data_IF_890391408965
#
_entry.id   IF_890391408965
#
_cell.length_a   1.000
_cell.length_b   1.000
_cell.length_c   1.000
_cell.angle_alpha   90.00
_cell.angle_beta   90.00
_cell.angle_gamma   90.00
#
_symmetry.space_group_name_H-M   'P 1'
#
loop_
_entity.id
_entity.type
_entity.pdbx_description
1 polymer ?
#
# COMPACT_ATOMS: atom_id res chain seq x y z
N UNK A 1 -3.03 -17.01 20.58
CA UNK A 1 -3.06 -17.35 19.18
C UNK A 1 -2.48 -17.98 18.30
N UNK A 2 -2.64 -18.89 17.49
CA UNK A 2 -1.48 -19.14 16.70
C UNK A 2 -1.72 -18.30 15.06
N UNK A 3 -0.97 -18.14 14.83
CA UNK A 3 -1.22 -17.60 13.17
C UNK A 3 -0.35 -18.33 11.99
N UNK A 4 -0.81 -18.59 10.45
CA UNK A 4 0.32 -19.15 9.67
C UNK A 4 0.52 -17.58 8.79
N UNK A 5 1.18 -16.95 8.34
CA UNK A 5 1.87 -15.95 7.18
C UNK A 5 1.47 -16.89 6.03
N UNK A 6 0.87 -16.41 5.19
CA UNK A 6 1.01 -17.27 3.44
C UNK A 6 1.03 -16.33 2.69
N UNK A 7 1.99 -16.89 1.52
CA UNK A 7 1.51 -16.46 0.31
C UNK A 7 1.03 -17.35 -0.94
N UNK A 8 -0.36 -16.87 -1.14
CA UNK A 8 -0.83 -17.62 -1.53
C UNK A 8 -1.00 -19.16 -0.90
N UNK A 9 -1.16 -20.06 -1.04
CA UNK A 9 -1.01 -21.41 -0.44
C UNK A 9 0.55 -21.73 0.29
N UNK A 10 1.22 -20.65 0.13
CA UNK A 10 2.51 -21.57 0.21
C UNK A 10 3.06 -20.90 2.02
N UNK A 11 3.25 -21.65 3.29
CA UNK A 11 3.36 -21.15 4.37
C UNK A 11 4.54 -19.88 4.33
N UNK A 12 4.42 -18.92 4.93
CA UNK A 12 6.19 -18.40 5.22
C UNK A 12 6.63 -18.11 6.60
N UNK A 13 5.32 -17.51 7.34
CA UNK A 13 6.13 -17.92 8.89
C UNK A 13 4.59 -17.89 9.63
N UNK A 14 5.39 -18.87 10.82
CA UNK A 14 4.04 -18.97 11.59
C UNK A 14 4.18 -18.12 12.99
N UNK A 15 3.47 -17.81 13.75
CA UNK A 15 3.72 -17.13 14.66
C UNK A 15 2.41 -16.71 15.81
N UNK A 16 2.52 -16.57 16.83
CA UNK A 16 1.67 -16.26 17.67
C UNK A 16 1.67 -14.95 18.51
N UNK A 17 0.61 -14.55 18.87
CA UNK A 17 0.13 -13.55 19.60
C UNK A 17 -0.51 -13.45 20.73
N UNK A 18 -0.08 -13.11 21.94
CA UNK A 18 -0.32 -13.48 23.30
C UNK A 18 -1.07 -12.58 24.11
N UNK A 19 -0.30 -11.23 23.72
CA UNK A 19 -1.19 -9.65 24.81
C UNK A 19 -1.64 -8.88 23.56
N UNK A 20 -0.84 -8.16 22.94
CA UNK A 20 -1.03 -7.39 21.87
C UNK A 20 -0.25 -7.48 20.65
N UNK A 21 0.84 -8.10 20.41
CA UNK A 21 2.29 -8.29 19.66
C UNK A 21 3.02 -9.67 19.40
N UNK A 22 3.02 -9.66 18.50
CA UNK A 22 4.26 -10.93 18.04
C UNK A 22 4.76 -11.17 19.45
N UNK A 23 4.92 -12.46 20.01
CA UNK A 23 5.44 -12.95 20.99
C UNK A 23 6.72 -13.95 20.40
N UNK A 24 6.37 -14.58 19.57
CA UNK A 24 7.13 -16.10 18.91
C UNK A 24 7.25 -15.89 17.20
N UNK A 25 7.89 -15.91 16.39
CA UNK A 25 7.71 -16.18 14.76
C UNK A 25 8.98 -16.80 14.52
N UNK A 26 8.52 -17.80 13.70
CA UNK A 26 9.18 -18.91 13.34
C UNK A 26 9.41 -18.31 11.64
N UNK A 27 10.19 -18.80 10.73
CA UNK A 27 10.10 -18.40 9.16
C UNK A 27 10.55 -19.87 8.28
N UNK A 28 9.88 -20.02 7.57
CA UNK A 28 10.39 -21.30 6.49
C UNK A 28 11.29 -20.59 5.77
N UNK A 29 12.59 -21.59 5.47
CA UNK A 29 13.88 -21.26 4.52
C UNK A 29 13.86 -21.57 3.47
N UNK A 30 12.19 -22.10 3.18
CA UNK A 30 12.29 -22.49 1.73
C UNK A 30 11.64 -21.47 0.50
N UNK A 31 11.05 -20.52 1.53
CA UNK A 31 9.62 -19.14 0.87
C UNK A 31 10.53 -17.89 1.74
N UNK A 32 11.87 -17.78 2.16
CA UNK A 32 12.30 -16.59 1.78
C UNK A 32 12.12 -15.32 0.55
N UNK A 33 12.24 -16.04 -0.19
CA UNK A 33 12.59 -15.04 -1.73
C UNK A 33 10.67 -14.77 -1.64
N UNK A 34 9.67 -15.31 -0.85
CA UNK A 34 8.73 -15.24 -1.05
C UNK A 34 7.84 -13.93 0.31
N UNK A 35 8.83 -14.02 0.97
CA UNK A 35 8.89 -13.25 1.98
C UNK A 35 8.53 -11.53 1.67
N UNK A 36 7.46 -10.78 2.35
CA UNK A 36 7.24 -9.31 2.30
C UNK A 36 9.03 -8.68 2.72
N UNK A 37 8.89 -7.51 1.40
CA UNK A 37 10.18 -7.30 1.07
C UNK A 37 11.21 -6.73 2.39
N UNK A 38 10.01 -5.72 3.48
CA UNK A 38 10.64 -5.24 4.51
C UNK A 38 11.07 -6.22 5.26
N UNK A 39 10.20 -7.61 5.58
CA UNK A 39 10.38 -8.80 5.97
C UNK A 39 11.53 -9.79 5.84
N UNK A 40 12.15 -9.40 4.62
CA UNK A 40 13.53 -10.08 4.36
C UNK A 40 14.97 -9.75 5.22
N UNK A 41 14.67 -8.66 5.68
CA UNK A 41 15.60 -8.36 6.62
C UNK A 41 15.85 -9.21 7.56
N UNK A 42 14.65 -10.08 8.18
CA UNK A 42 14.63 -11.22 9.28
C UNK A 42 15.52 -12.32 9.02
N UNK A 43 15.92 -12.03 7.48
CA UNK A 43 16.81 -13.45 6.93
C UNK A 43 18.19 -13.32 7.87
N UNK A 44 18.53 -11.86 7.96
CA UNK A 44 20.11 -11.58 8.86
C UNK A 44 20.68 -12.16 10.02
N UNK A 45 21.69 -12.61 10.69
CA UNK A 45 21.69 -13.04 11.77
C UNK A 45 21.26 -12.30 12.90
N UNK A 46 21.16 -11.01 13.25
CA UNK A 46 20.85 -10.02 14.03
C UNK A 46 19.55 -10.30 14.40
N UNK A 47 18.16 -11.13 13.47
CA UNK A 47 17.20 -11.10 14.00
C UNK A 47 16.73 -12.44 14.14
N UNK A 48 17.88 -13.40 14.24
CA UNK A 48 17.66 -15.02 14.80
C UNK A 48 17.93 -15.14 16.32
N UNK A 49 17.16 -16.28 16.72
CA UNK A 49 17.12 -16.53 17.61
C UNK A 49 18.58 -17.73 18.09
N UNK A 50 19.51 -17.00 18.74
CA UNK A 50 21.07 -17.86 18.94
C UNK A 50 21.00 -18.65 19.88
N UNK A 51 20.05 -19.75 20.48
CA UNK A 51 19.79 -20.74 21.37
C UNK A 51 18.66 -21.29 21.15
N UNK A 52 18.21 -21.99 20.02
CA UNK A 52 17.16 -22.78 20.48
C UNK A 52 17.07 -24.44 19.41
N UNK A 53 16.56 -25.34 20.22
CA UNK A 53 17.15 -26.88 20.37
C UNK A 53 15.90 -27.04 19.05
N UNK A 54 15.00 -25.87 18.74
CA UNK A 54 14.28 -26.26 17.08
C UNK A 54 14.49 -25.52 15.75
N UNK A 55 16.17 -24.96 15.64
CA UNK A 55 16.66 -25.16 14.82
C UNK A 55 16.55 -26.00 13.73
N UNK A 56 14.96 -26.80 12.69
CA UNK A 56 15.53 -27.26 11.87
C UNK A 56 16.27 -27.25 10.77
N UNK A 57 16.53 -28.01 9.55
CA UNK A 57 17.29 -27.53 8.26
C UNK A 57 15.40 -26.72 7.58
N UNK A 58 14.49 -26.51 7.87
CA UNK A 58 13.65 -26.26 6.97
C UNK A 58 13.09 -24.67 7.98
N UNK A 59 13.89 -24.46 8.88
CA UNK A 59 12.91 -23.42 9.60
C UNK A 59 13.79 -22.92 10.79
N UNK A 60 13.83 -21.25 11.25
CA UNK A 60 14.67 -20.30 12.38
C UNK A 60 13.57 -19.55 12.82
N UNK A 61 13.86 -19.36 14.28
CA UNK A 61 12.94 -18.68 15.30
C UNK A 61 13.94 -17.15 15.39
N UNK A 62 13.06 -16.36 15.22
CA UNK A 62 12.99 -14.65 15.38
C UNK A 62 13.14 -14.97 16.84
N UNK A 63 14.13 -13.59 17.23
CA UNK A 63 14.89 -12.84 18.35
C UNK A 63 13.73 -11.95 18.59
N UNK A 64 13.72 -11.35 19.49
CA UNK A 64 12.73 -9.88 19.98
C UNK A 64 12.79 -8.87 19.28
N UNK A 65 14.45 -8.80 18.89
CA UNK A 65 13.59 -7.20 17.46
C UNK A 65 13.30 -7.87 16.40
N UNK A 66 13.50 -9.44 15.84
CA UNK A 66 12.84 -9.67 14.93
C UNK A 66 11.64 -9.88 14.83
N UNK A 67 11.29 -10.34 15.98
CA UNK A 67 9.58 -10.32 16.44
C UNK A 67 8.75 -9.17 16.17
N UNK A 68 9.72 -7.95 16.86
CA UNK A 68 9.34 -6.52 16.76
C UNK A 68 9.21 -6.09 15.15
N UNK A 69 9.83 -6.54 14.63
CA UNK A 69 9.90 -5.72 13.15
C UNK A 69 8.82 -6.59 12.19
N UNK A 70 8.35 -7.92 12.80
CA UNK A 70 7.01 -8.86 12.29
C UNK A 70 5.62 -8.54 12.42
N UNK A 71 5.92 -7.96 13.84
CA UNK A 71 4.84 -7.32 14.61
C UNK A 71 4.36 -5.32 13.92
N UNK A 72 5.99 -5.04 13.62
CA UNK A 72 5.41 -3.41 12.77
C UNK A 72 4.86 -3.73 11.44
N UNK A 73 5.44 -4.83 11.00
CA UNK A 73 4.56 -5.23 9.28
C UNK A 73 3.16 -5.29 9.41
N UNK A 74 3.28 -6.68 10.19
CA UNK A 74 1.63 -6.60 10.70
C UNK A 74 0.78 -4.92 10.67
N UNK A 75 1.22 -4.38 11.68
CA UNK A 75 0.70 -2.80 12.30
C UNK A 75 0.54 -2.28 11.08
N UNK A 76 1.48 -1.83 9.86
CA UNK A 76 1.51 -1.24 8.73
C UNK A 76 -0.25 -1.97 7.82
N UNK A 77 -0.74 -2.99 7.99
CA UNK A 77 -1.35 -3.50 7.27
C UNK A 77 -2.98 -3.14 7.82
N UNK A 78 -2.68 -2.31 8.91
CA UNK A 78 -4.08 -2.25 9.65
C UNK A 78 -4.72 -0.69 9.16
N UNK A 79 -5.81 -0.75 9.21
CA UNK A 79 -6.80 0.41 8.73
C UNK A 79 -6.14 1.59 10.09
N UNK A 80 -5.60 2.69 9.08
CA UNK A 80 -4.97 3.76 10.12
C UNK A 80 -6.38 4.18 11.50
N UNK A 81 -6.21 4.33 12.36
CA UNK A 81 -7.10 5.07 13.55
C UNK A 81 -7.96 6.31 13.02
N UNK A 82 -6.63 7.57 12.48
CA UNK A 82 -7.09 8.37 12.04
C UNK A 82 -7.59 8.59 10.37
N UNK A 83 -8.32 7.43 10.46
CA UNK A 83 -9.31 7.47 9.05
C UNK A 83 -10.24 8.16 9.24
N UNK A 84 -10.90 8.90 8.34
CA UNK A 84 -12.33 9.60 8.00
C UNK A 84 -13.06 8.09 8.15
N UNK A 85 -14.10 8.24 9.07
CA UNK A 85 -15.33 7.46 9.17
C UNK A 85 -14.42 5.87 9.73
N UNK A 86 -13.52 5.95 9.98
CA UNK A 86 -12.93 4.58 10.45
C UNK A 86 -13.98 3.60 10.56
N UNK A 87 -15.59 3.77 11.80
CA UNK A 87 -16.42 3.25 12.65
C UNK A 87 -17.06 2.24 10.93
N UNK A 88 -17.08 3.04 9.63
CA UNK A 88 -17.40 1.99 8.57
C UNK A 88 -16.40 0.90 7.75
N UNK A 89 -15.40 0.84 8.84
CA UNK A 89 -14.29 -0.77 8.76
C UNK A 89 -14.37 -1.19 9.59
N UNK A 90 -14.81 -1.05 10.67
CA UNK A 90 -14.15 -2.09 12.30
C UNK A 90 -15.81 -1.99 12.37
N UNK A 91 -16.13 -3.35 12.82
CA UNK A 91 -17.15 -3.51 13.41
C UNK A 91 -17.49 -3.47 15.06
N UNK A 92 -18.38 -3.14 15.43
CA UNK A 92 -18.10 -2.70 17.14
C UNK A 92 -17.32 -2.43 17.88
N UNK A 93 -16.63 -2.63 18.71
CA UNK A 93 -15.83 -2.39 19.59
C UNK A 93 -14.07 -3.07 19.66
N UNK A 94 -14.57 -3.54 18.40
CA UNK A 94 -12.87 -4.01 17.64
C UNK A 94 -11.34 -3.20 17.60
N UNK A 95 -10.50 -3.27 17.48
CA UNK A 95 -9.53 -2.88 17.45
C UNK A 95 -9.23 -3.07 15.70
N UNK A 96 -8.50 -2.60 15.58
CA UNK A 96 -8.03 -2.48 14.05
C UNK A 96 -7.03 -4.17 13.60
N UNK A 97 -6.60 -4.42 14.85
CA UNK A 97 -5.38 -5.48 14.88
C UNK A 97 -6.51 -6.99 14.61
N UNK A 98 -7.34 -6.95 15.83
CA UNK A 98 -8.77 -7.77 15.68
C UNK A 98 -9.45 -8.03 14.56
N UNK A 99 -9.62 -6.91 13.81
CA UNK A 99 -10.67 -6.84 12.62
C UNK A 99 -9.55 -7.62 11.26
N UNK A 100 -8.42 -6.96 11.26
CA UNK A 100 -7.13 -7.58 10.44
C UNK A 100 -7.26 -9.26 10.45
N UNK A 101 -7.33 -9.48 11.66
CA UNK A 101 -7.04 -11.18 11.79
C UNK A 101 -8.07 -11.59 11.55
N UNK A 102 -9.42 -11.32 11.82
CA UNK A 102 -10.79 -12.07 11.60
C UNK A 102 -10.97 -11.60 10.22
N UNK A 103 -10.57 -11.27 8.91
CA UNK A 103 -11.14 -10.78 7.75
C UNK A 103 -9.32 -11.54 7.68
N UNK A 104 -8.24 -12.75 8.12
CA UNK A 104 -7.72 -12.80 7.19
C UNK A 104 -6.47 -11.94 6.67
N UNK A 105 -6.49 -11.24 6.58
CA UNK A 105 -5.22 -9.17 6.44
C UNK A 105 -4.87 -9.64 5.06
N UNK A 106 -6.20 -10.02 4.08
CA UNK A 106 -6.22 -9.91 2.46
C UNK A 106 -6.09 -8.77 2.13
N UNK A 107 -5.50 -8.19 0.99
CA UNK A 107 -5.78 -7.07 0.04
C UNK A 107 -5.84 -7.62 -1.50
N UNK A 108 -6.27 -6.13 -1.95
CA UNK A 108 -5.79 -6.53 -3.82
C UNK A 108 -4.54 -6.05 -3.59
N UNK A 109 -3.76 -5.18 -3.01
CA UNK A 109 -2.31 -4.78 -3.60
C UNK A 109 -1.57 -5.95 -3.65
N UNK A 110 -1.67 -6.96 -2.55
CA UNK A 110 -0.93 -8.19 -2.63
C UNK A 110 -1.19 -9.65 -1.96
N UNK A 111 -0.85 -10.86 -2.30
CA UNK A 111 -0.85 -12.09 -1.98
C UNK A 111 -1.17 -13.07 -0.58
N UNK A 112 -0.54 -11.58 0.56
CA UNK A 112 -0.02 -12.17 1.49
C UNK A 112 -1.57 -12.48 2.37
N UNK A 113 -2.05 -13.42 3.00
CA UNK A 113 -2.48 -13.30 3.82
C UNK A 113 -2.45 -13.92 5.45
N UNK A 114 -3.65 -14.23 6.50
CA UNK A 114 -3.02 -14.78 7.31
C UNK A 114 -4.09 -15.70 8.10
N UNK A 115 -3.97 -17.50 8.27
CA UNK A 115 -4.58 -18.34 8.51
C UNK A 115 -4.24 -18.98 9.98
N UNK A 116 -5.58 -18.83 10.66
CA UNK A 116 -5.69 -18.98 12.14
C UNK A 116 -5.49 -20.62 12.14
N UNK A 117 -5.02 -21.18 13.04
CA UNK A 117 -5.04 -23.01 13.77
C UNK A 117 -6.66 -23.44 13.41
N UNK A 118 -7.35 -22.75 13.61
CA UNK A 118 -8.85 -23.11 13.45
C UNK A 118 -9.41 -23.21 11.99
N UNK A 119 -9.09 -22.51 11.53
CA UNK A 119 -9.45 -22.80 9.86
C UNK A 119 -8.62 -23.49 8.63
N UNK A 120 -9.17 -23.62 7.47
CA UNK A 120 -8.21 -24.47 6.72
C UNK A 120 -9.02 -23.75 5.34
N UNK A 121 -8.10 -23.01 4.78
CA UNK A 121 -8.64 -21.82 3.61
C UNK A 121 -7.27 -22.55 2.90
N UNK A 122 -7.83 -22.39 1.47
CA UNK A 122 -7.28 -22.59 0.24
C UNK A 122 -6.93 -20.90 -0.03
N UNK A 123 -5.60 -20.56 -1.09
CA UNK A 123 -5.90 -19.02 -1.98
C UNK A 123 -6.91 -18.71 -2.49
N UNK A 124 -7.49 -19.85 -2.97
CA UNK A 124 -9.06 -19.64 -3.41
C UNK A 124 -10.10 -19.19 -3.15
N UNK A 125 -10.13 -19.65 -1.95
CA UNK A 125 -10.82 -18.96 -0.97
C UNK A 125 -10.81 -17.53 -0.62
N UNK A 126 -9.31 -17.25 -0.49
CA UNK A 126 -8.99 -16.28 -0.02
C UNK A 126 -9.49 -15.36 -1.39
N UNK A 127 -9.27 -15.29 -2.54
CA UNK A 127 -9.42 -14.78 -3.66
C UNK A 127 -11.24 -14.63 -4.03
N UNK A 128 -11.94 -15.70 -3.59
CA UNK A 128 -13.48 -15.54 -3.76
C UNK A 128 -14.33 -14.56 -2.64
N UNK A 129 -13.22 -14.32 -1.21
CA UNK A 129 -13.73 -13.01 -0.68
C UNK A 129 -13.20 -11.68 -1.17
N UNK A 130 -11.77 -12.04 -1.63
CA UNK A 130 -11.24 -10.41 -2.27
C UNK A 130 -12.14 -10.08 -3.29
N UNK A 131 -12.97 -11.03 -4.41
CA UNK A 131 -13.44 -10.66 -5.63
C UNK A 131 -15.07 -10.49 -5.21
N UNK A 132 -15.74 -10.70 -3.91
CA UNK A 132 -17.02 -10.32 -3.55
C UNK A 132 -17.22 -8.85 -3.29
N UNK A 133 -16.92 -8.17 -4.14
CA UNK A 133 -16.92 -6.60 -4.10
C UNK A 133 -18.61 -6.00 -4.01
N UNK A 134 -18.75 -5.06 -3.08
CA UNK A 134 -19.66 -4.31 -3.24
C UNK A 134 -20.17 -3.51 -4.61
N UNK A 135 -20.82 -3.58 -5.08
CA UNK A 135 -21.42 -3.08 -6.72
C UNK A 135 -21.76 -1.59 -6.19
N UNK A 136 -21.53 -0.65 -6.82
CA UNK A 136 -21.58 0.70 -6.37
C UNK A 136 -22.90 1.26 -5.91
N UNK A 137 -23.10 1.65 -4.69
CA UNK A 137 -24.58 2.01 -4.03
C UNK A 137 -23.46 2.75 -2.76
N UNK A 138 -22.25 2.51 -2.90
CA UNK A 138 -21.88 3.17 -1.63
C UNK A 138 -21.33 4.32 -0.74
N UNK A 139 -21.35 5.16 -2.44
CA UNK A 139 -21.11 6.78 -1.82
C UNK A 139 -21.99 7.56 -1.28
N UNK A 140 -23.30 6.93 -1.30
CA UNK A 140 -24.74 7.50 -0.72
C UNK A 140 -24.81 7.16 0.26
N UNK A 141 -24.59 5.57 1.20
CA UNK A 141 -25.11 5.07 2.51
C UNK A 141 -23.96 5.82 3.17
N UNK A 142 -24.58 6.96 4.34
CA UNK A 142 -23.60 6.74 5.34
C UNK A 142 -23.40 5.98 6.72
N UNK A 143 -24.27 5.28 6.24
CA UNK A 143 -24.10 4.18 7.38
C UNK A 143 -23.67 2.54 6.66
N UNK A 144 -23.10 2.67 5.82
CA UNK A 144 -22.54 1.55 5.15
C UNK A 144 -21.22 1.05 5.61
N UNK A 145 -21.21 -0.05 6.01
CA UNK A 145 -19.86 -0.74 6.32
C UNK A 145 -19.14 -1.86 5.41
N UNK A 146 -17.63 -1.31 5.17
CA UNK A 146 -17.24 -1.73 3.98
C UNK A 146 -16.73 -3.69 4.49
N UNK A 147 -17.05 -3.68 3.31
CA UNK A 147 -16.07 -5.11 4.11
C UNK A 147 -14.31 -5.70 4.07
N UNK A 148 -13.84 -7.12 4.33
CA UNK A 148 -12.75 -6.88 4.41
C UNK A 148 -11.37 -6.84 3.89
N UNK A 149 -11.86 -6.67 2.54
CA UNK A 149 -10.87 -6.36 1.41
C UNK A 149 -10.55 -4.71 1.08
N UNK A 150 -11.43 -4.47 2.32
CA UNK A 150 -10.59 -2.60 2.34
C UNK A 150 -9.98 -2.52 3.78
N UNK A 151 -9.43 -3.40 4.27
CA UNK A 151 -8.93 -3.33 5.94
C UNK A 151 -7.49 -2.96 6.11
N UNK A 152 -6.87 -3.07 4.60
CA UNK A 152 -5.14 -2.62 4.31
C UNK A 152 -5.26 -1.67 3.06
N UNK A 153 -5.66 -0.92 3.26
CA UNK A 153 -6.01 0.36 2.32
C UNK A 153 -5.48 1.75 2.98
N UNK A 154 -4.32 1.86 3.09
CA UNK A 154 -3.11 3.19 4.00
C UNK A 154 -4.17 4.46 3.52
N UNK A 155 -3.74 5.64 4.34
CA UNK A 155 -3.93 6.36 4.52
C UNK A 155 -5.59 7.29 5.15
N UNK A 156 -5.50 8.35 5.09
CA UNK A 156 -6.20 9.47 6.17
C UNK A 156 -7.89 8.99 5.34
N UNK A 157 -7.54 9.43 4.14
CA UNK A 157 -9.47 9.13 3.35
C UNK A 157 -10.01 8.06 3.64
N UNK A 158 -10.89 8.24 3.36
CA UNK A 158 -12.56 7.20 3.25
C UNK A 158 -11.82 6.71 2.16
N UNK A 159 -11.43 5.39 2.08
CA UNK A 159 -11.89 4.36 0.63
C UNK A 159 -12.53 3.35 0.70
N UNK A 160 -12.56 3.11 -0.25
CA UNK A 160 -12.83 1.99 -0.74
C UNK A 160 -12.82 1.04 -2.04
N UNK A 161 -13.03 -0.47 -2.40
CA UNK A 161 -12.78 -0.89 -3.60
C UNK A 161 -14.26 -1.44 -3.31
N UNK A 162 -15.05 -1.15 -5.00
CA UNK A 162 -16.36 -1.63 -5.46
C UNK A 162 -16.40 -2.15 -6.95
N UNK A 163 -17.11 -2.75 -7.32
CA UNK A 163 -17.35 -3.14 -8.71
C UNK A 163 -18.05 -2.18 -9.64
N UNK A 164 -17.83 -2.24 -10.37
CA UNK A 164 -18.28 -1.40 -11.54
C UNK A 164 -18.18 -2.05 -13.00
N UNK A 165 -19.40 -2.83 -13.56
CA UNK A 165 -19.62 -3.62 -14.65
C UNK A 165 -18.47 -4.94 -14.50
N UNK A 166 -17.42 -4.75 -15.37
CA UNK A 166 -16.05 -5.91 -14.98
C UNK A 166 -14.83 -5.35 -14.60
N UNK A 167 -14.93 -4.47 -13.95
CA UNK A 167 -13.95 -3.68 -13.59
C UNK A 167 -13.75 -3.27 -11.81
N UNK A 168 -12.66 -3.38 -11.39
CA UNK A 168 -12.48 -3.72 -9.85
C UNK A 168 -12.43 -1.47 -10.12
N UNK A 169 -12.88 -0.66 -8.87
CA UNK A 169 -12.78 0.56 -8.83
C UNK A 169 -12.22 0.77 -7.42
N UNK A 170 -11.37 1.74 -6.97
CA UNK A 170 -10.76 2.77 -5.86
C UNK A 170 -12.04 4.02 -6.24
N UNK A 171 -13.28 3.82 -4.98
CA UNK A 171 -13.51 5.01 -4.42
C UNK A 171 -12.34 6.12 -2.88
N UNK A 172 -12.03 6.96 -3.60
CA UNK A 172 -11.62 8.06 -2.38
C UNK A 172 -12.67 9.09 -2.19
N UNK A 173 -13.49 8.83 -0.90
CA UNK A 173 -13.88 9.89 -0.50
C UNK A 173 -13.84 11.25 0.37
N UNK A 174 -14.22 12.42 -0.24
CA UNK A 174 -13.72 13.66 0.35
C UNK A 174 -14.76 14.17 1.01
N UNK A 175 -14.33 14.66 2.29
CA UNK A 175 -15.63 15.28 3.37
C UNK A 175 -16.33 16.42 2.79
N UNK A 176 -17.58 16.76 3.04
CA UNK A 176 -17.63 18.15 2.62
C UNK A 176 -17.09 19.20 2.50
N UNK A 177 -16.63 20.36 1.71
CA UNK A 177 -15.90 21.54 1.89
C UNK A 177 -14.42 20.82 1.11
N UNK A 178 -13.93 19.55 0.84
CA UNK A 178 -12.97 19.02 0.61
C UNK A 178 -13.19 18.65 -1.02
N UNK A 179 -14.03 19.47 -1.65
CA UNK A 179 -14.12 18.88 -3.61
C UNK A 179 -12.45 19.63 -4.08
N UNK A 180 -11.81 21.09 -3.45
CA UNK A 180 -10.40 20.74 -3.88
C UNK A 180 -9.54 19.87 -4.28
N UNK A 181 -9.37 19.23 -3.05
CA UNK A 181 -8.51 17.51 -3.19
C UNK A 181 -9.08 16.68 -4.29
N UNK A 182 -10.36 16.54 -4.48
CA UNK A 182 -10.71 15.86 -5.47
C UNK A 182 -10.30 16.54 -6.96
N UNK A 183 -10.59 17.74 -6.99
CA UNK A 183 -10.84 17.97 -8.36
C UNK A 183 -8.80 18.21 -8.35
N UNK A 184 -8.05 18.14 -7.93
CA UNK A 184 -6.28 17.73 -7.80
C UNK A 184 -6.14 16.60 -8.62
N UNK A 185 -6.73 15.58 -7.90
CA UNK A 185 -6.73 14.47 -8.18
C UNK A 185 -6.94 14.28 -10.39
N UNK A 186 -8.22 15.23 -10.37
CA UNK A 186 -8.83 14.54 -11.71
C UNK A 186 -7.47 16.09 -12.60
N UNK A 187 -7.39 17.22 -12.28
CA UNK A 187 -6.25 17.85 -12.90
C UNK A 187 -5.33 17.56 -13.41
N UNK A 188 -4.69 16.51 -12.29
CA UNK A 188 -3.49 15.63 -12.25
C UNK A 188 -3.26 14.67 -13.33
N UNK A 189 -4.73 13.90 -13.55
CA UNK A 189 -4.77 12.96 -14.40
C UNK A 189 -5.01 13.87 -15.85
N UNK A 190 -5.31 15.03 -16.04
CA UNK A 190 -5.87 15.73 -17.24
C UNK A 190 -4.52 16.13 -17.65
N UNK A 191 -3.22 16.77 -16.89
CA UNK A 191 -1.90 16.87 -17.28
C UNK A 191 -1.26 16.05 -17.88
N UNK A 192 -1.29 14.79 -17.34
CA UNK A 192 -0.86 13.32 -17.85
C UNK A 192 -1.58 13.02 -19.04
N UNK A 193 -2.53 13.02 -19.45
CA UNK A 193 -3.35 13.31 -20.49
C UNK A 193 -2.60 13.93 -21.63
N UNK A 194 -2.94 15.34 -21.48
CA UNK A 194 -2.37 16.33 -22.22
C UNK A 194 -1.08 16.51 -23.14
N UNK A 195 -0.23 15.61 -21.69
CA UNK A 195 1.32 15.24 -22.32
C UNK A 195 1.65 14.47 -22.87
N UNK A 196 0.24 13.47 -23.62
CA UNK A 196 0.19 12.15 -23.65
C UNK A 196 0.76 10.77 -23.27
N UNK A 197 1.25 11.09 -22.04
CA UNK A 197 1.55 10.05 -20.55
C UNK A 197 0.78 9.32 -20.65
N UNK A 198 0.86 7.65 -20.82
CA UNK A 198 0.28 6.88 -20.93
C UNK A 198 0.02 6.19 -19.49
N UNK A 199 0.68 6.07 -18.29
CA UNK A 199 1.07 5.57 -16.98
C UNK A 199 0.47 5.96 -16.02
N UNK A 200 -1.19 6.69 -16.06
CA UNK A 200 -1.23 7.30 -15.02
C UNK A 200 -2.44 6.85 -14.70
N UNK A 201 -3.27 6.89 -13.32
CA UNK A 201 -4.31 6.62 -12.88
C UNK A 201 -5.06 7.55 -13.44
N UNK A 202 -6.47 7.39 -14.21
CA UNK A 202 -7.12 8.48 -14.57
C UNK A 202 -8.68 8.44 -13.56
N UNK A 203 -8.52 9.74 -12.73
CA UNK A 203 -9.43 9.96 -11.81
C UNK A 203 -10.64 10.54 -12.57
N UNK A 204 -11.98 10.35 -11.76
CA UNK A 204 -13.02 10.92 -12.69
C UNK A 204 -13.63 11.21 -10.98
N UNK A 205 -14.89 12.13 -10.92
CA UNK A 205 -15.69 12.21 -10.16
C UNK A 205 -16.72 11.24 -10.05
N UNK A 206 -16.97 11.17 -8.40
CA UNK A 206 -18.45 10.72 -7.89
C UNK A 206 -19.05 11.80 -7.43
N UNK A 207 -20.21 11.59 -7.48
CA UNK A 207 -21.44 12.77 -6.98
C UNK A 207 -22.56 12.19 -6.05
N UNK A 208 -22.17 12.93 -5.14
CA UNK A 208 -23.61 13.09 -3.92
C UNK A 208 -25.42 12.75 -5.02
N UNK A 209 -25.93 12.65 -4.03
CA UNK A 209 -27.56 12.49 -4.43
C UNK A 209 -27.68 14.01 -4.99
N UNK A 210 -27.52 14.98 -4.64
CA UNK A 210 -27.78 16.31 -4.45
C UNK A 210 -27.01 16.93 -5.51
N UNK A 211 -25.87 16.03 -6.61
CA UNK A 211 -25.33 16.81 -7.58
C UNK A 211 -23.77 17.17 -7.02
N UNK A 212 -23.55 17.40 -5.40
CA UNK A 212 -22.39 17.43 -5.44
C UNK A 212 -21.37 16.86 -5.20
N UNK A 213 -19.79 16.96 -5.49
CA UNK A 213 -18.60 16.37 -5.56
C UNK A 213 -18.49 15.32 -4.08
N UNK A 214 -18.33 14.18 -4.36
CA UNK A 214 -18.47 13.30 -3.26
C UNK A 214 -17.16 12.74 -3.04
N UNK A 215 -16.27 12.59 -3.90
CA UNK A 215 -14.95 12.54 -3.98
C UNK A 215 -14.56 11.92 -5.45
N UNK A 216 -13.24 10.91 -5.46
CA UNK A 216 -12.82 10.36 -6.88
C UNK A 216 -12.76 8.95 -6.97
N UNK A 217 -12.99 8.54 -8.42
CA UNK A 217 -12.62 6.85 -8.74
C UNK A 217 -11.77 6.69 -9.57
N UNK A 218 -10.85 5.69 -9.56
CA UNK A 218 -10.03 5.28 -10.42
C UNK A 218 -10.30 3.76 -10.98
N UNK A 219 -10.13 2.81 -11.78
CA UNK A 219 -9.55 1.50 -11.91
C UNK A 219 -8.26 0.59 -11.10
N UNK A 220 -8.85 -0.41 -10.72
CA UNK A 220 -7.54 -0.92 -9.97
C UNK A 220 -6.64 -1.30 -11.25
N UNK A 221 -5.04 -1.16 -10.57
CA UNK A 221 -4.18 -1.33 -11.57
C UNK A 221 -3.23 -2.76 -11.38
N UNK A 222 -3.44 -3.39 -9.91
CA UNK A 222 -3.07 -4.59 -9.21
C UNK A 222 -4.45 -5.78 -10.48
N UNK A 223 -3.85 -6.60 -10.33
CA UNK A 223 -4.55 -7.71 -11.01
C UNK A 223 -4.33 -9.10 -10.17
N UNK A 224 -4.59 -10.28 -10.94
CA UNK A 224 -5.03 -11.41 -10.17
C UNK A 224 -3.87 -12.14 -9.56
N UNK A 225 -2.86 -11.83 -10.98
CA UNK A 225 -1.19 -11.96 -10.96
C UNK A 225 -0.34 -10.88 -10.85
N UNK A 226 -0.68 -9.89 -10.19
CA UNK A 226 0.05 -8.93 -9.59
C UNK A 226 0.15 -8.50 -8.63
N UNK A 227 1.66 -7.69 -8.02
CA UNK A 227 1.23 -7.45 -6.34
C UNK A 227 1.76 -6.03 -6.43
N UNK A 228 1.88 -4.76 -5.63
CA UNK A 228 2.04 -3.44 -5.83
C UNK A 228 2.90 -3.78 -4.55
N UNK A 229 4.10 -3.35 -5.23
CA UNK A 229 5.59 -2.89 -3.89
C UNK A 229 5.32 -1.83 -3.99
N UNK A 230 5.55 -1.28 -2.52
CA UNK A 230 5.69 0.62 -3.04
C UNK A 230 7.47 0.57 -2.87
N UNK A 231 7.87 1.81 -3.16
CA UNK A 231 9.35 1.77 -2.91
C UNK A 231 9.64 2.09 -1.23
N UNK A 232 9.03 2.52 -0.67
CA UNK A 232 9.08 2.08 0.99
C UNK A 232 9.53 0.94 1.19
N UNK A 233 8.68 0.16 0.57
CA UNK A 233 9.09 -1.60 1.35
C UNK A 233 10.34 -1.84 0.66
N UNK A 234 10.47 -1.43 -0.86
CA UNK A 234 12.50 -1.66 -1.24
C UNK A 234 13.22 -1.07 0.13
N UNK A 235 12.93 0.16 0.38
CA UNK A 235 14.15 0.82 0.94
C UNK A 235 13.93 0.28 2.22
N UNK A 236 13.14 -0.22 3.16
CA UNK A 236 12.66 -0.96 4.31
C UNK A 236 13.38 -2.33 4.15
N UNK A 237 13.80 -3.02 3.33
CA UNK A 237 14.19 -4.12 3.33
C UNK A 237 15.76 -3.60 3.64
N UNK A 238 16.35 -2.74 3.07
CA UNK A 238 17.71 -2.21 3.00
C UNK A 238 17.94 -1.32 4.23
N UNK A 239 17.25 -0.79 4.86
CA UNK A 239 17.01 0.36 6.04
C UNK A 239 17.62 1.18 5.47
N UNK A 240 17.10 1.77 4.29
CA UNK A 240 17.54 2.61 2.91
C UNK A 240 15.88 3.99 3.41
N UNK A 241 15.37 4.06 4.53
CA UNK A 241 14.60 4.83 4.02
C UNK A 241 14.66 6.63 4.42
N UNK A 242 16.35 6.51 5.67
CA UNK A 242 16.63 7.68 5.97
C UNK A 242 17.93 8.04 4.61
N UNK A 243 18.45 7.56 4.02
CA UNK A 243 19.45 7.47 2.87
C UNK A 243 19.32 9.10 1.90
N UNK A 244 20.37 9.75 2.04
CA UNK A 244 20.19 11.12 1.18
C UNK A 244 19.85 11.15 -0.34
N UNK A 245 20.34 9.80 -0.93
CA UNK A 245 20.17 9.39 -2.32
C UNK A 245 18.92 9.14 -2.64
N UNK A 246 17.72 9.26 -1.87
CA UNK A 246 16.75 8.09 -1.79
C UNK A 246 16.20 7.86 -3.30
N UNK A 247 16.05 8.72 -4.11
CA UNK A 247 15.72 8.89 -5.79
C UNK A 247 16.37 7.61 -6.66
N UNK A 248 17.60 7.71 -6.46
CA UNK A 248 18.37 6.69 -7.13
C UNK A 248 18.59 5.39 -6.29
N UNK A 249 18.02 5.37 -5.15
CA UNK A 249 18.69 4.39 -4.35
C UNK A 249 17.05 3.09 -4.68
N UNK A 250 15.76 4.12 -4.76
CA UNK A 250 14.85 3.31 -5.40
C UNK A 250 14.88 2.69 -7.18
N UNK A 251 15.60 3.44 -7.80
CA UNK A 251 15.88 2.99 -8.99
C UNK A 251 16.63 1.44 -9.25
N UNK A 252 18.00 2.04 -8.35
CA UNK A 252 18.87 0.63 -8.25
C UNK A 252 18.24 -0.14 -7.06
N UNK A 253 17.28 -0.10 -7.01
CA UNK A 253 16.92 -1.50 -5.88
C UNK A 253 15.31 -1.89 -6.44
N UNK A 254 14.71 -1.30 -7.01
CA UNK A 254 14.08 -2.19 -8.52
C UNK A 254 14.31 -2.25 -9.47
N UNK A 255 15.40 -1.99 -9.79
CA UNK A 255 16.23 -2.72 -10.75
C UNK A 255 16.81 -4.01 -10.61
N UNK A 256 17.28 -4.10 -8.96
CA UNK A 256 17.52 -5.69 -8.30
C UNK A 256 16.54 -5.92 -8.33
N UNK A 257 15.29 -6.34 -8.54
CA UNK A 257 13.95 -6.78 -8.67
C UNK A 257 13.63 -7.04 -10.18
N UNK A 258 14.47 -6.20 -11.29
CA UNK A 258 13.77 -6.54 -12.45
C UNK A 258 13.10 -5.52 -13.13
N UNK A 259 13.04 -4.09 -12.50
CA UNK A 259 12.57 -3.02 -13.22
C UNK A 259 13.56 -3.13 -14.57
N UNK A 260 12.99 -1.75 -15.16
CA UNK A 260 13.90 -0.96 -16.22
C UNK A 260 14.19 0.29 -15.43
N UNK A 261 15.55 0.11 -15.52
CA UNK A 261 15.97 1.63 -14.84
C UNK A 261 15.37 2.98 -15.57
N UNK A 262 15.45 2.97 -16.71
CA UNK A 262 15.26 4.07 -17.38
C UNK A 262 14.08 4.47 -17.60
N UNK A 263 12.87 3.72 -17.32
CA UNK A 263 11.11 3.51 -17.70
C UNK A 263 10.79 3.97 -16.45
N UNK A 264 11.71 3.93 -15.46
CA UNK A 264 11.21 4.28 -13.35
C UNK A 264 12.01 5.59 -13.76
N UNK A 265 13.10 6.13 -14.06
CA UNK A 265 13.20 6.98 -14.00
C UNK A 265 12.67 8.28 -14.81
N UNK A 266 12.53 7.71 -16.37
CA UNK A 266 11.64 8.43 -17.11
C UNK A 266 10.25 8.71 -16.34
N UNK A 267 9.59 7.89 -15.61
CA UNK A 267 8.33 8.40 -14.69
C UNK A 267 8.22 9.04 -13.77
N UNK A 268 9.80 8.66 -13.33
CA UNK A 268 9.65 9.57 -10.96
C UNK A 268 9.86 11.04 -11.67
N UNK A 269 10.79 11.18 -12.59
CA UNK A 269 11.18 12.88 -13.19
C UNK A 269 9.44 12.91 -13.57
N UNK A 270 8.88 12.67 -14.44
CA UNK A 270 7.73 13.17 -15.64
C UNK A 270 6.42 13.50 -13.62
N UNK A 271 6.02 12.69 -13.21
CA UNK A 271 6.16 12.50 -11.76
C UNK A 271 6.27 13.66 -10.74
N UNK A 272 7.61 14.01 -10.67
CA UNK A 272 7.65 14.96 -10.15
C UNK A 272 7.65 16.45 -10.90
N UNK A 273 7.61 16.47 -11.96
CA UNK A 273 7.44 17.76 -12.81
C UNK A 273 5.95 18.14 -12.47
N UNK A 274 5.34 17.16 -13.04
CA UNK A 274 3.35 17.25 -12.53
C UNK A 274 3.43 17.68 -11.19
N UNK A 275 4.00 16.81 -9.72
CA UNK A 275 3.83 17.25 -8.77
C UNK A 275 4.32 18.96 -8.51
N UNK A 276 5.38 19.14 -9.23
CA UNK A 276 5.58 20.62 -8.82
C UNK A 276 4.43 21.75 -9.17
N UNK A 277 4.18 21.23 -11.06
CA UNK A 277 3.20 22.27 -11.42
C UNK A 277 1.72 22.27 -10.59
N UNK A 278 1.38 21.17 -9.89
CA UNK A 278 0.18 20.64 -9.16
C UNK A 278 0.06 20.88 -7.47
N UNK A 279 1.33 21.12 -7.68
CA UNK A 279 1.78 21.73 -6.10
C UNK A 279 1.59 20.87 -4.76
N UNK A 280 1.52 19.54 -5.03
CA UNK A 280 1.85 18.67 -4.31
C UNK A 280 2.99 18.18 -3.70
N UNK A 281 2.43 18.60 -2.42
CA UNK A 281 3.58 17.82 -1.55
C UNK A 281 3.65 17.03 -0.84
N UNK A 282 2.98 15.87 -1.03
CA UNK A 282 2.63 14.68 -0.23
C UNK A 282 3.44 13.61 -1.15
N UNK A 283 3.78 14.13 -2.08
CA UNK A 283 4.56 12.89 -2.26
C UNK A 283 5.78 12.11 -1.84
N UNK A 284 5.56 10.94 -1.32
CA UNK A 284 6.55 9.95 -0.72
C UNK A 284 6.59 8.63 -1.20
N UNK A 285 7.42 7.94 -0.69
CA UNK A 285 8.08 6.27 -1.35
C UNK A 285 6.44 5.81 -1.52
N UNK A 286 5.66 5.63 -0.44
CA UNK A 286 4.28 4.95 -0.54
C UNK A 286 3.48 5.36 -1.86
N UNK A 287 4.06 6.06 -2.57
CA UNK A 287 3.42 6.77 -3.54
C UNK A 287 3.87 6.63 -4.65
N UNK A 288 4.81 6.25 -5.06
CA UNK A 288 5.67 5.74 -5.63
C UNK A 288 5.63 3.76 -5.80
N UNK A 289 4.93 3.29 -6.36
CA UNK A 289 4.76 1.70 -6.59
C UNK A 289 5.18 0.86 -7.61
N UNK A 290 5.82 -0.52 -7.31
CA UNK A 290 5.75 -0.78 -8.73
C UNK A 290 5.56 -2.57 -8.55
N UNK A 291 5.15 -2.61 -9.58
CA UNK A 291 4.05 -3.86 -10.56
C UNK A 291 4.78 -5.25 -10.25
N UNK A 292 4.93 -5.96 -9.42
CA UNK A 292 5.37 -7.94 -8.91
C UNK A 292 4.41 -8.63 -9.47
N UNK A 293 5.55 -9.75 -10.46
CA UNK A 293 4.75 -10.98 -10.39
C UNK A 293 4.70 -11.83 -9.28
N UNK A 294 3.39 -12.32 -8.90
CA UNK A 294 3.36 -13.09 -7.69
C UNK A 294 3.78 -14.30 -7.83
N UNK A 295 4.39 -15.18 -8.88
CA UNK A 295 4.63 -16.18 -9.37
C UNK A 295 6.37 -16.17 -9.22
N UNK A 296 7.18 -15.33 -10.04
CA UNK A 296 8.38 -15.03 -9.99
C UNK A 296 9.18 -13.99 -8.96
N UNK A 297 8.29 -13.28 -8.04
CA UNK A 297 8.56 -12.11 -7.43
C UNK A 297 9.49 -11.19 -7.62
N UNK A 298 9.08 -10.90 -9.30
CA UNK A 298 10.06 -10.15 -10.35
C UNK A 298 9.45 -8.82 -10.27
N UNK A 299 9.74 -7.95 -10.46
CA UNK A 299 9.08 -6.03 -10.52
C UNK A 299 8.96 -6.10 -12.21
N UNK A 300 8.51 -6.35 -12.69
CA UNK A 300 8.56 -5.98 -14.34
C UNK A 300 8.09 -4.52 -14.94
N UNK A 301 7.42 -3.79 -14.17
CA UNK A 301 6.95 -2.54 -14.08
C UNK A 301 6.84 -1.28 -12.98
N UNK A 302 6.58 -0.12 -13.48
CA UNK A 302 6.44 0.67 -12.72
C UNK A 302 4.61 0.55 -12.90
N UNK A 303 3.82 1.27 -11.28
CA UNK A 303 2.74 1.57 -11.60
C UNK A 303 2.52 2.91 -12.22
N UNK A 304 1.04 2.89 -12.60
CA UNK A 304 0.46 3.95 -12.88
C UNK A 304 0.57 4.75 -11.92
N UNK A 305 0.61 6.03 -12.12
CA UNK A 305 0.93 7.25 -11.24
C UNK A 305 -0.67 7.79 -10.66
N UNK A 306 -0.37 7.75 -9.21
CA UNK A 306 -1.19 8.32 -8.53
C UNK A 306 -1.22 8.72 -7.08
N UNK A 307 -2.15 9.30 -6.40
CA UNK A 307 -1.79 10.08 -5.67
C UNK A 307 -1.63 11.49 -5.61
N UNK A 308 -2.17 12.27 -6.62
CA UNK A 308 -1.57 13.49 -6.62
C UNK A 308 -2.26 14.52 -6.41
N UNK A 309 -3.50 14.36 -5.13
CA UNK A 309 -4.70 15.04 -4.36
C UNK A 309 -4.15 15.94 -3.45
N UNK A 310 -3.09 15.56 -2.07
CA UNK A 310 -2.65 15.85 -1.63
C UNK A 310 -1.93 17.74 -1.15
N UNK A 311 -2.25 18.66 -2.55
CA UNK A 311 -1.74 19.32 -2.47
C UNK A 311 -2.31 20.75 -1.47
N UNK A 312 -1.35 20.88 -0.91
CA UNK A 312 -1.97 22.49 -0.20
C UNK A 312 -2.46 23.32 -0.72
N UNK A 313 -3.37 24.18 -0.71
CA UNK A 313 -4.51 25.61 -1.07
C UNK A 313 -3.75 25.66 -2.10
N UNK A 314 -4.32 25.73 -3.53
CA UNK A 314 -4.78 26.74 -4.33
C UNK A 314 -5.07 27.81 -3.77
N UNK A 315 -5.02 28.71 -2.54
CA UNK A 315 -5.32 30.01 -2.18
C UNK A 315 -4.95 30.96 -3.45
N UNK A 316 -5.33 31.09 -3.80
CA UNK A 316 -5.16 32.82 -5.40
C UNK A 316 -4.12 33.13 -5.84
N UNK A 317 -2.50 32.71 -5.21
CA UNK A 317 -1.59 33.04 -5.90
C UNK A 317 -0.06 32.31 -5.11
N UNK A 318 0.46 31.60 -6.37
CA UNK A 318 1.71 30.94 -6.01
C UNK A 318 2.52 31.82 -5.20
N UNK A 319 2.59 31.62 -3.85
CA UNK A 319 3.89 32.23 -2.86
C UNK A 319 4.90 32.72 -3.60
N UNK A 320 5.34 33.50 -3.10
CA UNK A 320 6.76 34.30 -3.12
C UNK A 320 7.25 33.14 -2.51
N UNK A 321 8.67 32.49 -2.88
CA UNK A 321 8.92 31.42 -1.93
C UNK A 321 8.64 30.09 -2.07
N UNK A 322 8.29 29.57 -3.54
CA UNK A 322 8.14 28.35 -4.21
C UNK A 322 9.22 27.75 -3.86
N UNK A 323 9.85 28.26 -4.61
CA UNK A 323 11.73 27.27 -4.50
C UNK A 323 12.22 27.39 -3.17
N UNK A 324 11.54 27.53 -1.84
CA UNK A 324 12.08 28.04 -0.80
C UNK A 324 11.16 26.80 -0.03
N UNK A 325 10.03 26.08 -0.16
CA UNK A 325 9.34 25.02 0.63
C UNK A 325 10.00 24.35 0.80
N UNK A 326 10.42 22.96 1.85
CA UNK A 326 10.93 21.63 2.06
C UNK A 326 9.46 21.41 1.69
N UNK A 327 10.05 20.66 0.44
CA UNK A 327 9.07 19.41 -0.02
C UNK A 327 9.21 18.38 1.10
N UNK A 328 8.17 17.84 1.63
CA UNK A 328 8.48 16.98 2.43
C UNK A 328 8.08 15.92 1.47
N UNK A 329 9.22 15.40 0.41
CA UNK A 329 9.29 14.43 -0.48
C UNK A 329 10.71 14.35 -0.79
N UNK A 330 10.71 13.37 -1.93
CA UNK A 330 11.89 12.78 -2.96
C UNK A 330 12.34 13.88 -3.54
N UNK A 331 12.19 15.14 -3.92
CA UNK A 331 12.61 16.37 -4.78
C UNK A 331 12.72 17.16 -4.58
N UNK A 332 13.38 17.99 -3.03
CA UNK A 332 13.80 18.96 -2.33
C UNK A 332 15.54 19.09 -2.93
N UNK A 333 16.19 18.22 -3.45
CA UNK A 333 17.12 18.33 -3.85
C UNK A 333 17.72 17.96 -5.46
N UNK A 334 16.30 18.02 -6.53
CA UNK A 334 17.12 18.09 -7.61
C UNK A 334 16.31 19.24 -8.62
N UNK A 335 15.92 20.15 -8.00
CA UNK A 335 14.93 21.14 -8.65
C UNK A 335 15.66 22.60 -8.42
N UNK A 336 16.75 22.18 -7.36
CA UNK A 336 18.06 23.19 -7.06
C UNK A 336 19.10 23.37 -8.50
N UNK A 337 19.00 22.72 -9.37
CA UNK A 337 19.86 22.61 -10.89
C UNK A 337 19.55 23.01 -11.67
#
# INVERSE_FOLDING_TARGET
MNYTLKHKNRNIAIFSIQTKSVDQCIINKHTISELPLPLKRLVKEGYKEEFVDFETDDYFCLNEDGCFLFDNWIADRQIPINRFNYQHYIAGDKTARQWLFENNGYSFDDAYWFESEEEQLTWNDIRQRIENLDVYIAVQDEHHRYKGQNNTLGGQLEKFWYRLNDKIMLCKKHPVNYDVLAAREVIASLIYQKQGYPNYCSYTFTYRKNGDIAGVTCECFTKENIEAVSAYDLLEEWNMTQHPDVWEKIIELSSNYGADPEIVRKQMDLQCLVDYIITNRDRHENNIVFLRDIETMRIFDIAPIFDSGSSEQLEGVLPEGVLDTKVNGLYATELEC
#
